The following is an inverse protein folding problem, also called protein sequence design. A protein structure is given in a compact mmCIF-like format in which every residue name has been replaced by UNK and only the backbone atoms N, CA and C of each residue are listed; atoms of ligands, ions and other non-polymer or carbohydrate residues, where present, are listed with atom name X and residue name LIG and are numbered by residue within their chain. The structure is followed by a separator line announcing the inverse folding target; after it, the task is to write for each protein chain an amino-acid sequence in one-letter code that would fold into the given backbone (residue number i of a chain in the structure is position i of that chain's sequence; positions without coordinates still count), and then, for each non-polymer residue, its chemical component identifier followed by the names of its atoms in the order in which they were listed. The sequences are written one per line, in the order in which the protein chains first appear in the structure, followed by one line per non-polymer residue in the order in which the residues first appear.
data_IF_353950935437
#
_entry.id   IF_353950935437
#
_cell.length_a   1.000
_cell.length_b   1.000
_cell.length_c   1.000
_cell.angle_alpha   90.00
_cell.angle_beta   90.00
_cell.angle_gamma   90.00
#
_symmetry.space_group_name_H-M   'P 1'
#
loop_
_entity.id
_entity.type
_entity.pdbx_description
1 polymer ?
#
# COMPACT_ATOMS: atom_id res chain seq x y z
N UNK A 1 -21.39 -9.98 10.67
CA UNK A 1 -22.85 -10.61 11.51
C UNK A 1 -22.84 -12.12 10.60
N UNK A 2 -22.18 -13.18 10.80
CA UNK A 2 -22.39 -14.54 11.17
C UNK A 2 -23.19 -15.05 10.72
N UNK A 3 -24.13 -16.22 10.16
CA UNK A 3 -24.76 -17.56 10.38
C UNK A 3 -24.08 -18.63 10.63
N UNK A 4 -23.61 -18.95 12.02
CA UNK A 4 -23.14 -20.84 11.88
C UNK A 4 -23.79 -21.66 11.16
N UNK A 5 -23.11 -22.80 11.27
CA UNK A 5 -23.71 -24.24 10.72
C UNK A 5 -25.44 -24.62 11.35
N UNK A 6 -25.44 -24.15 12.39
CA UNK A 6 -26.75 -24.10 12.86
C UNK A 6 -28.44 -23.17 12.71
N UNK A 7 -27.72 -22.42 11.81
CA UNK A 7 -28.55 -20.97 11.60
C UNK A 7 -28.59 -19.78 12.65
N UNK A 8 -27.99 -19.97 14.08
CA UNK A 8 -27.84 -18.95 14.79
C UNK A 8 -27.10 -17.51 13.88
N UNK A 9 -27.79 -16.88 14.00
CA UNK A 9 -27.02 -15.36 13.71
C UNK A 9 -26.46 -14.87 14.93
N UNK A 10 -25.08 -14.56 14.90
CA UNK A 10 -24.01 -13.90 16.04
C UNK A 10 -24.26 -12.40 15.12
N UNK A 11 -24.13 -11.32 15.80
CA UNK A 11 -23.62 -9.87 15.70
C UNK A 11 -22.28 -10.29 16.68
N UNK A 12 -21.13 -10.32 15.76
CA UNK A 12 -20.34 -10.18 15.85
C UNK A 12 -19.74 -8.65 15.98
N UNK A 13 -19.60 -8.21 17.58
CA UNK A 13 -19.02 -6.46 17.30
C UNK A 13 -17.58 -6.83 17.55
N UNK A 14 -17.27 -5.50 16.84
CA UNK A 14 -15.39 -5.56 16.22
C UNK A 14 -14.63 -5.61 17.56
N UNK A 15 -15.57 -5.06 18.60
CA UNK A 15 -14.65 -4.68 19.97
C UNK A 15 -15.03 -5.80 20.61
N UNK A 16 -15.53 -7.20 20.18
CA UNK A 16 -15.43 -8.20 21.35
C UNK A 16 -13.70 -8.67 20.85
N UNK A 17 -12.69 -8.39 20.01
CA UNK A 17 -11.96 -9.05 19.33
C UNK A 17 -10.86 -8.38 19.38
N UNK A 18 -11.03 -6.81 19.98
CA UNK A 18 -9.70 -5.92 19.89
C UNK A 18 -9.11 -5.94 21.40
N UNK A 19 -8.33 -5.62 21.83
CA UNK A 19 -7.61 -4.80 22.95
C UNK A 19 -7.12 -4.03 22.18
N UNK A 20 -7.11 -3.06 23.92
CA UNK A 20 -6.35 -1.22 23.77
C UNK A 20 -5.79 -0.88 22.52
N UNK A 21 -5.74 0.09 21.64
CA UNK A 21 -4.72 0.36 20.95
C UNK A 21 -3.28 0.38 21.93
N UNK A 22 -2.10 -0.17 21.05
CA UNK A 22 -0.85 0.39 21.55
C UNK A 22 -0.14 1.37 20.94
N UNK A 23 -0.75 2.61 21.59
CA UNK A 23 -0.07 3.97 20.86
C UNK A 23 1.18 3.85 20.53
N UNK A 24 1.59 4.32 19.27
CA UNK A 24 2.20 4.77 18.04
C UNK A 24 2.00 5.09 16.49
N UNK A 25 1.82 5.71 16.41
CA UNK A 25 1.96 6.17 14.63
C UNK A 25 3.73 6.71 14.86
N UNK A 26 4.08 5.24 13.95
CA UNK A 26 5.18 5.80 13.48
C UNK A 26 5.27 6.19 11.89
N UNK A 27 6.16 7.24 11.76
CA UNK A 27 6.22 7.57 10.20
C UNK A 27 7.40 7.45 10.03
N UNK A 28 7.83 6.54 9.18
CA UNK A 28 9.29 6.18 8.61
C UNK A 28 9.25 7.03 7.42
N UNK A 29 10.25 7.89 7.55
CA UNK A 29 11.06 8.64 5.87
C UNK A 29 12.27 7.33 5.64
N UNK A 30 11.78 7.05 4.70
CA UNK A 30 12.63 5.59 4.35
C UNK A 30 13.24 5.73 2.75
N UNK A 31 14.32 6.28 2.44
CA UNK A 31 14.90 6.68 1.62
C UNK A 31 15.23 4.99 1.03
N UNK A 32 14.62 4.93 -0.20
CA UNK A 32 14.89 3.56 -1.16
C UNK A 32 16.32 4.27 -2.19
N UNK A 33 17.47 3.84 -2.09
CA UNK A 33 18.43 4.05 -2.67
C UNK A 33 18.42 2.87 -4.02
N UNK A 34 17.80 2.85 -4.61
CA UNK A 34 18.10 2.23 -5.66
C UNK A 34 18.96 3.02 -7.32
N UNK A 35 20.04 3.11 -6.92
CA UNK A 35 21.05 3.77 -7.79
C UNK A 35 21.60 3.16 -8.63
N UNK A 36 21.67 3.01 -9.76
CA UNK A 36 22.83 2.82 -10.82
C UNK A 36 23.91 4.14 -10.59
N UNK A 37 24.71 3.89 -10.22
CA UNK A 37 26.06 4.71 -10.93
C UNK A 37 26.27 5.83 -11.74
N UNK A 38 25.90 7.18 -11.41
CA UNK A 38 26.28 8.11 -12.71
C UNK A 38 26.67 9.10 -11.56
N UNK A 39 27.53 9.61 -10.67
CA UNK A 39 27.76 11.12 -10.33
C UNK A 39 29.04 11.88 -11.09
N UNK A 40 27.85 12.18 -12.21
CA UNK A 40 28.09 13.20 -13.04
C UNK A 40 27.36 14.42 -13.19
N UNK A 41 27.91 15.50 -12.12
CA UNK A 41 27.10 16.83 -12.02
C UNK A 41 25.81 17.22 -12.50
N UNK A 42 25.27 16.50 -11.84
CA UNK A 42 23.47 17.64 -12.31
C UNK A 42 23.39 18.95 -11.61
N UNK A 43 23.83 19.57 -12.35
CA UNK A 43 23.71 21.13 -12.32
C UNK A 43 22.20 21.26 -11.62
N UNK A 44 22.31 21.96 -10.85
CA UNK A 44 21.00 23.15 -10.06
C UNK A 44 19.88 22.75 -10.96
N UNK A 45 18.80 22.54 -10.48
CA UNK A 45 17.34 22.26 -10.96
C UNK A 45 16.70 20.55 -10.30
N UNK A 46 17.05 20.58 -9.62
CA UNK A 46 15.17 19.32 -8.85
C UNK A 46 15.14 20.06 -7.68
N UNK A 47 13.48 20.41 -7.72
CA UNK A 47 13.61 22.00 -7.03
C UNK A 47 12.26 21.11 -5.60
N UNK A 48 12.38 19.78 -5.89
CA UNK A 48 11.67 19.47 -3.81
C UNK A 48 11.80 18.07 -4.05
N UNK A 49 12.58 17.28 -4.80
CA UNK A 49 12.61 15.69 -4.64
C UNK A 49 14.54 15.10 -4.52
N UNK A 50 14.73 14.17 -3.47
CA UNK A 50 16.13 13.65 -3.48
C UNK A 50 16.30 12.61 -4.79
N UNK A 51 15.41 11.73 -5.14
CA UNK A 51 15.63 10.92 -5.82
C UNK A 51 15.50 10.77 -7.22
N UNK A 52 15.92 10.54 -8.12
CA UNK A 52 16.15 10.31 -9.31
C UNK A 52 15.66 8.92 -9.62
N UNK A 53 14.33 8.53 -9.99
CA UNK A 53 13.77 7.19 -11.04
C UNK A 53 13.96 6.76 -12.15
N UNK A 54 13.88 7.81 -13.31
CA UNK A 54 14.22 7.78 -14.10
C UNK A 54 14.33 8.93 -15.39
N UNK A 55 14.93 8.53 -16.65
CA UNK A 55 15.37 9.41 -17.57
C UNK A 55 15.45 8.71 -18.74
N UNK A 56 14.63 9.86 -19.64
CA UNK A 56 13.78 9.47 -21.16
C UNK A 56 13.81 10.33 -22.12
N UNK A 57 14.26 10.23 -23.13
CA UNK A 57 14.36 11.31 -24.16
C UNK A 57 13.32 11.37 -25.33
N UNK A 58 12.33 12.09 -25.38
CA UNK A 58 11.00 12.14 -26.27
C UNK A 58 11.57 12.53 -27.84
N UNK A 59 11.79 11.79 -28.84
CA UNK A 59 11.94 12.44 -30.23
C UNK A 59 11.23 12.93 -30.89
N UNK A 60 9.70 13.02 -30.28
CA UNK A 60 8.24 13.87 -30.44
C UNK A 60 8.84 15.46 -30.24
N UNK A 61 9.40 15.53 -29.12
CA UNK A 61 9.48 16.87 -29.00
C UNK A 61 10.81 17.66 -28.45
N UNK A 62 11.80 16.65 -28.69
CA UNK A 62 13.32 16.87 -28.76
C UNK A 62 13.45 17.43 -27.41
N UNK A 63 13.31 16.61 -26.63
CA UNK A 63 13.21 16.84 -25.33
C UNK A 63 13.94 15.83 -24.29
N UNK A 64 14.52 15.76 -23.15
CA UNK A 64 14.65 14.60 -22.16
C UNK A 64 13.97 15.42 -20.85
N UNK A 65 13.54 14.35 -20.63
CA UNK A 65 12.49 14.46 -19.10
C UNK A 65 13.27 13.58 -18.02
N UNK A 66 13.09 14.41 -16.83
CA UNK A 66 13.67 13.60 -15.50
C UNK A 66 12.55 13.54 -14.80
N UNK A 67 12.17 11.94 -14.15
CA UNK A 67 11.57 11.82 -13.05
C UNK A 67 12.03 11.70 -11.61
N UNK A 68 11.49 12.60 -10.99
CA UNK A 68 12.40 12.44 -9.31
C UNK A 68 11.50 12.14 -8.77
N UNK A 69 11.36 11.56 -7.53
CA UNK A 69 10.50 11.00 -6.53
C UNK A 69 10.92 10.97 -4.71
N UNK A 70 10.12 11.10 -3.87
CA UNK A 70 10.04 11.01 -2.91
C UNK A 70 9.26 9.45 -2.19
N UNK A 71 9.84 9.20 -1.34
CA UNK A 71 8.54 8.38 -0.82
C UNK A 71 8.66 8.21 0.75
N UNK A 72 7.33 8.13 1.09
CA UNK A 72 7.07 8.36 2.56
C UNK A 72 6.05 6.84 2.99
N UNK A 73 6.68 6.78 4.02
CA UNK A 73 5.85 5.31 4.58
C UNK A 73 5.32 5.93 5.99
N UNK A 74 4.02 5.63 6.52
CA UNK A 74 3.09 5.97 7.33
C UNK A 74 2.57 4.78 7.88
N UNK A 75 2.95 4.46 8.88
CA UNK A 75 2.17 3.61 10.17
C UNK A 75 0.72 3.38 10.61
N UNK A 76 -0.16 3.27 10.42
CA UNK A 76 -1.25 3.45 11.08
C UNK A 76 -1.64 2.76 12.77
N UNK A 77 -2.64 3.18 12.97
CA UNK A 77 -2.59 2.66 14.72
C UNK A 77 -2.78 1.27 14.69
N UNK A 78 -1.83 0.84 15.67
CA UNK A 78 -1.34 -0.84 15.97
C UNK A 78 -2.83 -1.00 17.05
N UNK A 79 -3.47 -2.34 16.32
CA UNK A 79 -4.69 -2.95 17.33
C UNK A 79 -4.36 -4.33 17.14
N UNK A 80 -4.29 -5.07 18.58
CA UNK A 80 -3.93 -6.29 18.88
C UNK A 80 -5.64 -7.22 18.18
N UNK A 81 -5.68 -7.75 17.68
CA UNK A 81 -6.96 -9.02 17.53
C UNK A 81 -6.40 -10.35 18.06
N UNK A 82 -7.20 -10.95 18.85
CA UNK A 82 -7.27 -12.47 19.06
C UNK A 82 -8.48 -13.16 18.36
N UNK A 83 -8.61 -14.00 17.40
CA UNK A 83 -9.27 -15.07 17.23
C UNK A 83 -9.39 -16.23 17.48
N UNK A 84 -10.58 -17.01 17.81
CA UNK A 84 -10.13 -17.93 18.02
C UNK A 84 -10.02 -19.12 17.25
N UNK A 85 -9.83 -20.69 17.15
CA UNK A 85 -10.25 -21.59 16.41
C UNK A 85 -11.63 -21.73 15.39
N UNK A 86 -12.54 -21.74 14.57
CA UNK A 86 -13.54 -22.03 14.46
C UNK A 86 -14.25 -20.33 14.06
N UNK A 87 -13.41 -19.32 14.32
CA UNK A 87 -13.78 -18.27 13.31
C UNK A 87 -14.03 -17.87 12.23
N UNK A 88 -15.27 -17.29 11.65
CA UNK A 88 -15.58 -16.95 9.81
C UNK A 88 -14.17 -15.89 9.45
N UNK A 89 -13.15 -16.60 8.69
CA UNK A 89 -12.92 -15.76 7.82
C UNK A 89 -13.60 -14.16 7.33
N UNK A 90 -14.61 -14.69 7.02
CA UNK A 90 -15.99 -12.71 6.92
C UNK A 90 -15.95 -12.07 7.97
N UNK A 91 -15.27 -12.74 9.39
CA UNK A 91 -15.41 -11.62 10.59
C UNK A 91 -13.96 -11.20 10.87
N UNK A 92 -13.21 -12.13 10.35
CA UNK A 92 -11.55 -11.51 10.97
C UNK A 92 -11.24 -10.45 9.57
N UNK A 93 -12.35 -10.51 8.55
CA UNK A 93 -11.74 -9.60 7.17
C UNK A 93 -12.55 -8.11 7.68
N UNK A 94 -14.10 -8.28 8.22
CA UNK A 94 -14.60 -7.25 9.06
C UNK A 94 -14.09 -6.36 10.15
N UNK A 95 -12.91 -6.98 10.60
CA UNK A 95 -11.75 -6.59 11.70
C UNK A 95 -11.09 -5.91 11.39
N UNK A 96 -10.26 -6.55 10.50
CA UNK A 96 -9.13 -5.61 9.58
C UNK A 96 -9.41 -4.51 9.19
N UNK A 97 -10.53 -4.54 8.42
CA UNK A 97 -11.40 -3.56 7.49
C UNK A 97 -11.62 -2.10 8.32
N UNK A 98 -11.69 -2.51 9.58
CA UNK A 98 -11.35 -1.49 10.59
C UNK A 98 -10.61 -0.95 10.93
N UNK A 99 -9.00 -1.59 10.64
CA UNK A 99 -7.75 -0.55 10.63
C UNK A 99 -7.44 0.50 9.61
N UNK A 100 -8.04 0.63 8.29
CA UNK A 100 -8.02 1.36 6.91
C UNK A 100 -8.78 1.51 6.55
N UNK A 101 -9.53 3.02 6.18
CA UNK A 101 -10.81 3.30 4.90
C UNK A 101 -10.55 2.77 3.96
N UNK A 102 -11.82 2.41 3.12
CA UNK A 102 -12.03 3.11 1.57
C UNK A 102 -11.29 1.64 0.93
N UNK A 103 -11.36 0.46 1.11
CA UNK A 103 -10.90 -0.47 0.11
C UNK A 103 -11.42 -2.21 0.38
N UNK A 104 -11.57 -2.58 0.09
CA UNK A 104 -11.72 -3.68 -0.28
C UNK A 104 -10.77 -5.40 -0.16
N UNK A 105 -10.53 -5.63 1.03
CA UNK A 105 -9.79 -7.21 1.53
C UNK A 105 -9.89 -8.37 0.82
N UNK A 106 -9.75 -9.35 0.25
CA UNK A 106 -10.12 -10.14 -0.81
C UNK A 106 -9.83 -11.36 0.05
N UNK A 107 -11.00 -12.44 0.23
CA UNK A 107 -10.93 -13.38 1.44
C UNK A 107 -9.84 -14.41 0.90
N UNK A 108 -9.30 -14.59 0.09
CA UNK A 108 -7.93 -15.61 -0.23
C UNK A 108 -6.95 -15.31 0.00
N UNK A 109 -7.01 -13.75 -0.44
CA UNK A 109 -5.26 -13.40 0.66
C UNK A 109 -5.36 -13.07 1.91
N UNK A 110 -6.60 -12.95 2.45
CA UNK A 110 -6.33 -13.28 4.11
C UNK A 110 -6.41 -14.48 4.51
N UNK A 111 -6.93 -15.20 4.10
CA UNK A 111 -7.27 -16.75 3.87
C UNK A 111 -5.50 -17.68 3.97
N UNK A 112 -4.88 -17.01 3.01
CA UNK A 112 -3.62 -17.64 2.66
C UNK A 112 -2.83 -17.19 3.66
N UNK A 113 -2.73 -15.75 4.00
CA UNK A 113 -2.13 -15.03 5.03
C UNK A 113 -2.29 -16.09 6.75
N UNK A 114 -3.77 -16.23 6.70
CA UNK A 114 -4.18 -16.96 7.92
C UNK A 114 -3.95 -18.28 7.59
N UNK A 115 -3.18 -19.16 6.95
CA UNK A 115 -2.64 -20.30 6.71
C UNK A 115 -4.25 -21.15 6.53
N UNK A 116 -4.75 -20.53 6.13
CA UNK A 116 -6.47 -21.88 6.04
C UNK A 116 -6.19 -22.03 4.73
N UNK A 117 -6.64 -23.55 4.64
CA UNK A 117 -7.11 -24.34 3.28
C UNK A 117 -8.56 -23.69 3.11
N UNK A 118 -8.55 -22.99 2.08
CA UNK A 118 -9.90 -22.56 1.49
C UNK A 118 -10.75 -23.78 0.40
N UNK A 119 -11.47 -24.69 1.62
CA UNK A 119 -12.31 -25.95 0.47
C UNK A 119 -13.92 -24.74 0.73
N UNK A 120 -13.70 -23.84 -0.70
CA UNK A 120 -14.70 -23.29 -1.04
C UNK A 120 -14.77 -21.74 -0.94
N UNK A 121 -15.00 -21.22 -1.91
CA UNK A 121 -15.13 -19.42 -1.99
C UNK A 121 -15.58 -18.80 -1.44
N UNK A 122 -16.20 -18.77 -0.34
CA UNK A 122 -17.03 -18.54 0.72
C UNK A 122 -16.62 -17.85 1.69
N UNK A 123 -17.03 -16.66 2.40
CA UNK A 123 -16.80 -15.77 3.53
C UNK A 123 -17.05 -17.21 4.88
N UNK A 124 -18.05 -17.75 4.66
CA UNK A 124 -18.21 -18.97 5.40
C UNK A 124 -17.00 -20.13 5.57
N UNK A 125 -15.53 -20.17 5.10
CA UNK A 125 -14.78 -20.94 5.83
C UNK A 125 -13.95 -20.62 7.16
N UNK A 126 -13.87 -21.51 8.26
CA UNK A 126 -13.35 -21.03 9.54
C UNK A 126 -11.58 -21.11 9.57
N UNK A 127 -11.13 -20.11 10.55
CA UNK A 127 -9.72 -20.79 10.78
C UNK A 127 -9.80 -21.76 11.75
N UNK A 128 -8.87 -22.43 11.22
CA UNK A 128 -8.84 -23.77 11.93
C UNK A 128 -7.61 -23.83 13.29
N UNK A 129 -7.24 -23.02 13.53
CA UNK A 129 -6.38 -22.84 14.86
C UNK A 129 -6.47 -20.96 15.29
N UNK A 130 -6.55 -20.86 16.71
CA UNK A 130 -6.23 -19.23 16.87
C UNK A 130 -5.38 -18.83 16.51
N UNK A 131 -5.27 -17.60 16.28
CA UNK A 131 -4.44 -16.30 15.44
C UNK A 131 -4.64 -15.22 16.13
N UNK A 132 -3.79 -14.66 17.31
CA UNK A 132 -3.66 -14.02 17.82
C UNK A 132 -2.41 -12.73 17.14
N UNK A 133 -2.55 -11.23 17.33
CA UNK A 133 -1.40 -10.25 16.97
C UNK A 133 -1.71 -9.00 16.81
N UNK A 134 -0.57 -8.34 16.21
CA UNK A 134 -0.72 -7.03 15.85
C UNK A 134 -0.90 -6.86 14.86
N UNK A 135 -1.99 -5.98 14.33
CA UNK A 135 -2.01 -5.53 13.01
C UNK A 135 -2.50 -4.10 12.99
N UNK A 136 -1.91 -3.60 11.96
CA UNK A 136 -1.52 -1.90 11.72
C UNK A 136 -1.92 -1.98 10.19
N UNK A 137 -2.18 -0.66 9.33
CA UNK A 137 -2.30 -0.23 8.35
C UNK A 137 -0.97 0.26 7.43
N UNK A 138 -0.59 0.16 6.60
CA UNK A 138 1.24 1.05 5.97
C UNK A 138 0.47 1.20 4.80
N UNK A 139 0.67 2.62 4.82
CA UNK A 139 0.90 3.37 3.53
C UNK A 139 1.70 3.98 3.48
N UNK A 140 1.66 3.67 1.85
CA UNK A 140 3.11 3.99 1.17
C UNK A 140 3.10 4.86 -0.10
N UNK A 141 3.28 6.18 0.32
CA UNK A 141 3.13 7.42 -0.56
C UNK A 141 4.01 7.16 -1.27
N UNK A 142 4.16 7.69 -2.71
CA UNK A 142 5.36 8.12 -3.94
C UNK A 142 4.64 9.13 -4.45
N UNK A 143 5.51 10.25 -4.00
CA UNK A 143 5.26 11.41 -4.98
C UNK A 143 6.44 11.79 -5.73
N UNK A 144 6.24 12.24 -7.07
CA UNK A 144 7.01 12.02 -8.49
C UNK A 144 6.86 13.60 -8.97
N UNK A 145 7.53 14.03 -9.60
CA UNK A 145 8.07 15.32 -10.16
C UNK A 145 8.89 14.94 -11.64
N UNK A 146 8.38 15.17 -12.87
CA UNK A 146 8.87 15.06 -14.24
C UNK A 146 9.51 16.45 -14.43
N UNK A 147 10.33 16.84 -14.60
CA UNK A 147 11.42 18.25 -15.07
C UNK A 147 12.09 17.83 -16.40
N UNK A 148 11.34 18.52 -17.28
CA UNK A 148 12.36 18.66 -18.72
C UNK A 148 12.35 20.39 -19.26
N UNK A 149 13.70 20.51 -19.76
CA UNK A 149 14.12 21.57 -19.78
C UNK A 149 13.88 22.44 -18.93
N UNK A 150 14.76 22.07 -18.19
CA UNK A 150 14.81 22.95 -16.74
C UNK A 150 13.83 23.40 -16.18
N UNK A 151 12.36 22.91 -16.58
CA UNK A 151 10.62 23.18 -16.07
C UNK A 151 10.09 21.98 -15.39
N UNK A 152 9.29 22.56 -14.87
CA UNK A 152 8.18 21.77 -13.99
C UNK A 152 7.20 20.84 -14.79
N UNK A 153 7.22 19.61 -15.72
CA UNK A 153 5.96 19.74 -16.36
C UNK A 153 5.00 18.57 -15.94
N UNK A 154 5.77 17.83 -15.00
CA UNK A 154 4.24 16.97 -14.11
C UNK A 154 4.76 16.99 -12.38
N UNK A 155 3.46 16.68 -11.69
CA UNK A 155 4.17 16.79 -10.48
C UNK A 155 2.26 15.82 -10.01
N UNK A 156 2.81 14.47 -9.39
CA UNK A 156 2.02 13.05 -9.22
C UNK A 156 2.36 12.43 -8.08
N UNK A 157 1.59 11.51 -7.55
CA UNK A 157 1.73 10.52 -6.80
C UNK A 157 0.83 9.21 -7.03
N UNK A 158 1.98 8.11 -6.59
CA UNK A 158 1.20 6.81 -6.31
C UNK A 158 1.23 6.81 -4.56
N UNK A 159 0.19 6.19 -4.46
CA UNK A 159 0.05 5.93 -2.64
C UNK A 159 -1.22 4.14 -2.58
N UNK A 160 0.15 3.08 -1.99
CA UNK A 160 -0.45 1.74 -1.83
C UNK A 160 -0.31 1.75 -0.24
N UNK A 161 -1.50 1.25 0.44
CA UNK A 161 -1.99 0.86 1.55
C UNK A 161 -1.70 -0.79 1.89
N UNK A 162 -1.28 -1.14 2.47
CA UNK A 162 -1.30 -2.84 3.06
C UNK A 162 -1.76 -2.81 4.30
N UNK A 163 -1.92 -3.70 4.56
CA UNK A 163 -2.82 -4.06 6.17
C UNK A 163 -1.59 -5.56 6.43
N UNK A 164 -0.86 -5.30 7.72
CA UNK A 164 -0.12 -6.13 8.36
C UNK A 164 -1.31 -7.18 8.96
N UNK A 165 -1.37 -8.50 8.46
CA UNK A 165 -2.18 -9.69 9.37
C UNK A 165 -1.70 -10.82 9.85
N UNK A 166 -1.79 -11.02 11.03
CA UNK A 166 -1.34 -12.33 11.81
C UNK A 166 -0.98 -13.56 10.99
N UNK A 167 -0.19 -13.87 10.90
CA UNK A 167 0.71 -15.38 10.13
C UNK A 167 0.71 -16.60 10.98
N UNK A 168 -0.41 -17.29 11.04
CA UNK A 168 -0.26 -18.82 11.84
C UNK A 168 0.67 -19.76 11.23
N UNK A 169 1.05 -19.25 10.66
CA UNK A 169 2.47 -20.55 10.19
C UNK A 169 3.28 -20.20 10.55
N UNK A 170 3.93 -19.00 10.56
CA UNK A 170 5.36 -18.59 10.67
C UNK A 170 5.15 -17.35 12.24
N UNK A 171 4.10 -17.74 12.80
CA UNK A 171 4.09 -16.77 13.89
C UNK A 171 4.64 -15.72 13.93
N UNK A 172 4.64 -14.82 12.74
CA UNK A 172 4.77 -13.39 12.31
C UNK A 172 3.40 -12.83 11.54
N UNK A 173 3.83 -11.78 10.86
CA UNK A 173 2.93 -11.15 10.08
C UNK A 173 2.69 -10.71 9.12
N UNK A 174 2.17 -10.91 7.89
CA UNK A 174 2.10 -10.47 6.66
C UNK A 174 2.06 -9.56 5.98
N UNK A 175 2.23 -8.94 5.26
CA UNK A 175 1.50 -7.69 4.74
C UNK A 175 0.83 -7.71 3.40
N UNK A 176 -0.80 -7.89 3.62
CA UNK A 176 -2.24 -7.85 2.49
C UNK A 176 -2.18 -6.31 1.80
N UNK A 177 -1.75 -6.46 0.69
CA UNK A 177 -2.17 -5.23 -0.09
C UNK A 177 -4.06 -5.05 -0.31
N UNK A 178 -4.19 -3.94 0.05
CA UNK A 178 -5.27 -3.27 0.80
C UNK A 178 -5.72 -2.40 -0.38
N UNK A 179 -5.06 -1.48 -0.83
CA UNK A 179 -5.71 -0.52 -1.74
C UNK A 179 -4.58 0.17 -2.50
N UNK A 180 -4.37 0.75 -3.87
CA UNK A 180 -3.49 1.00 -4.22
C UNK A 180 -4.82 2.39 -5.18
N UNK A 181 -4.16 3.91 -5.23
CA UNK A 181 -4.51 4.57 -5.31
C UNK A 181 -3.68 5.83 -6.42
N UNK A 182 -4.19 6.95 -6.92
CA UNK A 182 -3.13 7.78 -7.67
C UNK A 182 -2.46 7.70 -9.13
N UNK A 183 -1.43 8.13 -9.75
CA UNK A 183 -1.61 7.92 -10.63
C UNK A 183 -1.29 6.23 -11.18
N UNK A 184 -1.64 5.70 -12.18
CA UNK A 184 -1.50 4.21 -12.87
C UNK A 184 -0.64 4.57 -13.98
N UNK A 185 0.28 5.20 -14.30
CA UNK A 185 0.57 5.74 -15.10
C UNK A 185 2.11 5.02 -15.61
N UNK A 186 2.65 4.38 -16.55
CA UNK A 186 3.80 3.81 -15.91
C UNK A 186 5.25 4.91 -15.46
N UNK A 187 6.28 4.70 -14.87
CA UNK A 187 7.18 5.94 -15.34
C UNK A 187 8.07 6.45 -16.37
N UNK A 188 7.81 5.73 -17.45
CA UNK A 188 7.95 5.94 -18.91
C UNK A 188 7.33 6.82 -19.29
N UNK A 189 5.98 6.57 -19.41
CA UNK A 189 4.43 7.48 -19.53
C UNK A 189 4.22 8.44 -18.95
N UNK A 190 4.84 8.88 -17.52
CA UNK A 190 4.94 9.82 -16.59
C UNK A 190 5.89 10.61 -17.00
N UNK A 191 6.66 10.40 -17.29
CA UNK A 191 8.05 11.51 -18.25
C UNK A 191 7.40 11.67 -19.61
N UNK A 192 7.25 11.31 -20.56
CA UNK A 192 6.44 11.59 -22.03
C UNK A 192 5.41 12.42 -21.02
N UNK A 193 4.42 12.09 -20.65
CA UNK A 193 3.48 13.49 -20.23
C UNK A 193 4.16 14.58 -19.36
N UNK A 194 5.37 14.13 -18.64
CA UNK A 194 5.96 15.61 -18.10
C UNK A 194 6.42 16.66 -19.76
N UNK A 195 7.45 15.92 -20.21
CA UNK A 195 8.06 16.28 -21.02
C UNK A 195 6.64 16.77 -22.32
N UNK A 196 5.79 16.19 -22.60
CA UNK A 196 4.38 16.95 -23.42
C UNK A 196 3.80 18.12 -22.83
N UNK A 197 3.82 18.41 -21.50
CA UNK A 197 3.08 19.31 -20.65
C UNK A 197 4.48 20.83 -20.76
N UNK A 198 5.92 20.39 -20.34
CA UNK A 198 6.92 21.75 -20.57
C UNK A 198 6.19 21.79 -21.95
N UNK A 199 7.08 20.94 -23.33
CA UNK A 199 6.94 21.76 -24.68
C UNK A 199 5.50 22.27 -24.89
N UNK A 200 4.08 22.13 -24.66
CA UNK A 200 2.93 22.83 -24.46
C UNK A 200 2.70 24.62 -23.55
N UNK A 201 3.72 24.60 -22.77
CA UNK A 201 4.30 25.71 -21.62
C UNK A 201 4.91 26.97 -22.91
N UNK A 202 5.99 25.67 -23.60
CA UNK A 202 6.90 27.02 -24.25
C UNK A 202 6.70 27.48 -25.70
N UNK A 203 5.24 26.46 -26.12
CA UNK A 203 5.18 26.84 -27.57
C UNK A 203 3.54 27.54 -27.87
#
# INVERSE_FOLDING_TARGET
MYTDKNGKVTESNINDYVKEPVEGTSVLDQRVSNSPDNSDSIGTLATQYDFLYGVEYSSAWDMTGRLYGERTLTDGPRRTFEFSAGTAIGTVIGALLGVATGGVLSVPVVATALGVGLVGSGTGALIDTAVGGTTYSRTERYDYEVVANDEVGLRTYTEDVTISVPNSNNSGTTMVPYLSTGDTRSRTDMIHAGIYNVYLNNN
#
